data_IF_827229012011
#
_entry.id   IF_827229012011
#
_cell.length_a   1.000
_cell.length_b   1.000
_cell.length_c   1.000
_cell.angle_alpha   90.00
_cell.angle_beta   90.00
_cell.angle_gamma   90.00
#
_symmetry.space_group_name_H-M   'P 1'
#
loop_
_entity.id
_entity.type
_entity.pdbx_description
1 polymer ?
#
# COMPACT_ATOMS: atom_id res chain seq x y z
N UNK A 1 6.81 -3.77 7.74
CA UNK A 1 7.29 -2.46 7.22
C UNK A 1 8.06 -2.30 5.88
N UNK A 2 9.47 -1.84 5.53
CA UNK A 2 9.60 -1.87 4.74
C UNK A 2 9.64 -3.30 3.66
N UNK A 3 9.26 -3.10 2.16
CA UNK A 3 9.00 -3.74 1.43
C UNK A 3 10.45 -3.73 0.25
N UNK A 4 9.98 -3.30 -0.91
CA UNK A 4 10.61 -2.62 -1.76
C UNK A 4 11.21 -1.53 -1.59
N UNK A 5 12.71 -1.34 -1.94
CA UNK A 5 13.59 -0.18 -2.03
C UNK A 5 14.70 -0.01 -3.37
N UNK A 6 14.46 1.45 -3.87
CA UNK A 6 15.09 1.44 -4.78
C UNK A 6 16.46 2.31 -4.57
N UNK A 7 17.87 2.20 -4.04
CA UNK A 7 19.06 2.87 -3.91
C UNK A 7 19.87 3.16 -5.07
N UNK A 8 19.98 4.67 -5.32
CA UNK A 8 21.34 5.53 -6.26
C UNK A 8 22.16 5.73 -5.40
N UNK A 9 23.43 5.36 -5.57
CA UNK A 9 24.73 6.10 -5.06
C UNK A 9 25.90 6.35 -5.86
N UNK A 10 26.38 7.11 -5.38
CA UNK A 10 28.13 7.21 -5.66
C UNK A 10 29.04 6.10 -5.06
N UNK A 11 29.77 5.39 -5.87
CA UNK A 11 30.81 4.50 -5.77
C UNK A 11 32.03 5.26 -5.97
N UNK A 12 33.39 4.47 -5.57
CA UNK A 12 34.89 4.62 -5.53
C UNK A 12 34.80 3.56 -7.22
N UNK A 13 35.17 4.03 -8.12
CA UNK A 13 35.75 3.43 -9.48
C UNK A 13 36.74 2.30 -8.45
N UNK A 14 37.35 2.67 -7.95
CA UNK A 14 38.26 1.22 -7.38
C UNK A 14 37.73 0.44 -6.61
N UNK A 15 36.38 0.47 -6.24
CA UNK A 15 35.70 -0.73 -6.13
C UNK A 15 34.82 -1.41 -7.24
N UNK A 16 34.79 -1.09 -8.06
CA UNK A 16 34.03 -1.27 -9.25
C UNK A 16 33.85 -2.90 -9.03
N UNK A 17 35.28 -3.00 -9.58
CA UNK A 17 35.44 -4.89 -9.85
C UNK A 17 35.61 -5.71 -8.75
N UNK A 18 35.63 -5.14 -7.30
CA UNK A 18 34.81 -6.26 -6.51
C UNK A 18 33.10 -6.16 -5.92
N UNK A 19 32.75 -5.13 -6.27
CA UNK A 19 31.05 -4.99 -6.92
C UNK A 19 30.67 -6.51 -7.81
N UNK A 20 31.27 -5.68 -9.14
CA UNK A 20 31.10 -6.99 -10.10
C UNK A 20 31.35 -8.45 -9.65
N UNK A 21 32.16 -8.38 -8.74
CA UNK A 21 32.63 -10.27 -8.89
C UNK A 21 31.83 -11.02 -7.29
N UNK A 22 31.69 -9.98 -6.55
CA UNK A 22 30.56 -10.44 -5.57
C UNK A 22 28.69 -10.38 -5.48
N UNK A 23 28.72 -9.69 -6.82
CA UNK A 23 27.24 -9.98 -7.40
C UNK A 23 26.75 -10.24 -8.80
N UNK A 24 28.07 -10.92 -9.36
CA UNK A 24 28.02 -11.14 -10.43
C UNK A 24 27.68 -10.57 -11.19
N UNK A 25 27.94 -9.87 -11.45
CA UNK A 25 27.32 -8.58 -12.50
C UNK A 25 27.77 -9.11 -14.04
N UNK A 26 26.78 -8.95 -14.86
CA UNK A 26 28.12 -8.92 -16.69
C UNK A 26 27.95 -7.71 -17.20
N UNK A 27 29.31 -7.31 -17.78
CA UNK A 27 29.59 -6.08 -18.40
C UNK A 27 28.58 -5.75 -19.86
N UNK A 28 28.12 -5.05 -20.25
CA UNK A 28 27.08 -4.73 -21.21
C UNK A 28 28.15 -3.87 -22.11
N UNK A 29 27.58 -2.98 -22.89
CA UNK A 29 28.03 -2.45 -23.97
C UNK A 29 27.11 -1.77 -24.33
N UNK A 30 26.75 -0.27 -24.83
CA UNK A 30 25.50 0.63 -25.52
C UNK A 30 26.38 1.67 -25.98
N UNK A 31 26.68 1.15 -27.45
CA UNK A 31 27.33 2.23 -27.87
C UNK A 31 28.84 1.87 -27.73
N UNK A 32 29.84 3.46 -26.66
CA UNK A 32 30.78 3.26 -26.60
C UNK A 32 30.56 3.32 -24.97
N UNK A 33 29.56 3.13 -24.20
CA UNK A 33 29.58 3.01 -22.99
C UNK A 33 29.60 1.86 -22.53
N UNK A 34 30.70 1.41 -21.70
CA UNK A 34 30.63 0.19 -20.92
C UNK A 34 29.88 0.01 -19.45
N UNK A 35 29.06 -0.68 -19.27
CA UNK A 35 28.49 -0.80 -17.99
C UNK A 35 28.19 -1.82 -17.47
N UNK A 36 28.06 -2.06 -16.14
CA UNK A 36 27.62 -3.48 -15.97
C UNK A 36 26.39 -3.90 -15.01
N UNK A 37 25.72 -4.94 -15.17
CA UNK A 37 24.07 -4.86 -14.30
C UNK A 37 24.36 -6.94 -14.30
N UNK A 38 23.10 -6.68 -13.30
CA UNK A 38 22.72 -7.98 -12.53
C UNK A 38 21.91 -8.73 -13.71
N UNK A 39 22.69 -10.25 -14.10
CA UNK A 39 22.08 -11.02 -14.72
C UNK A 39 21.16 -11.47 -14.35
N UNK A 40 20.19 -12.47 -15.19
CA UNK A 40 19.10 -13.74 -14.74
C UNK A 40 19.85 -14.14 -12.98
N UNK A 41 20.61 -14.08 -12.84
CA UNK A 41 21.07 -14.68 -11.70
C UNK A 41 20.38 -13.88 -10.14
N UNK A 42 20.05 -12.48 -10.74
CA UNK A 42 19.82 -11.86 -9.69
C UNK A 42 18.28 -12.29 -9.26
N UNK A 43 17.81 -13.36 -9.63
CA UNK A 43 16.24 -13.52 -9.44
C UNK A 43 16.64 -13.92 -7.98
N UNK A 44 18.15 -15.04 -8.03
CA UNK A 44 18.73 -16.35 -6.79
C UNK A 44 19.25 -15.03 -5.85
N UNK A 45 19.82 -13.83 -6.01
CA UNK A 45 20.20 -13.01 -5.08
C UNK A 45 18.80 -11.84 -4.30
N UNK A 46 17.72 -11.44 -5.37
CA UNK A 46 17.04 -10.53 -4.99
C UNK A 46 17.59 -9.16 -4.53
N UNK A 47 18.57 -8.81 -5.74
CA UNK A 47 19.19 -7.57 -5.89
C UNK A 47 19.15 -7.40 -6.98
N UNK A 48 18.89 -6.63 -8.08
CA UNK A 48 19.27 -5.66 -9.28
C UNK A 48 19.95 -4.28 -8.97
N UNK A 49 21.23 -5.16 -9.64
CA UNK A 49 22.19 -3.83 -9.34
C UNK A 49 22.28 -3.45 -10.97
N UNK A 50 23.05 -2.09 -11.23
CA UNK A 50 23.16 -1.22 -12.53
C UNK A 50 24.19 -0.46 -11.90
N UNK A 51 25.70 -0.51 -12.67
CA UNK A 51 26.80 0.50 -12.62
C UNK A 51 26.97 0.86 -14.12
N UNK A 52 26.95 2.50 -13.50
CA UNK A 52 27.40 3.21 -14.79
C UNK A 52 28.35 4.20 -15.01
N UNK A 53 29.60 4.31 -15.02
CA UNK A 53 30.40 4.67 -14.72
C UNK A 53 30.65 4.56 -13.27
N UNK A 54 30.87 5.62 -12.50
CA UNK A 54 30.43 5.54 -10.72
C UNK A 54 29.32 5.79 -10.05
N UNK A 55 27.96 5.58 -11.13
CA UNK A 55 27.03 5.39 -10.57
C UNK A 55 26.50 4.04 -10.02
N UNK A 56 26.31 3.87 -9.13
CA UNK A 56 25.57 2.13 -8.75
C UNK A 56 23.67 2.47 -8.45
N UNK A 57 23.08 1.49 -9.33
CA UNK A 57 21.64 1.58 -9.18
C UNK A 57 20.85 0.07 -8.48
N UNK A 58 20.72 -0.12 -7.48
CA UNK A 58 20.21 -0.89 -6.78
C UNK A 58 18.91 -1.14 -6.53
N UNK A 59 18.15 -2.37 -6.78
CA UNK A 59 16.47 -2.32 -6.51
C UNK A 59 16.48 -3.83 -6.22
N UNK A 60 16.21 -4.22 -5.02
CA UNK A 60 15.56 -5.30 -4.05
C UNK A 60 14.62 -5.12 -2.86
N UNK A 61 14.36 -6.52 -2.75
CA UNK A 61 12.74 -6.59 -1.62
C UNK A 61 14.00 -6.61 -0.61
N UNK A 62 13.59 -6.00 0.68
CA UNK A 62 14.66 -5.96 1.97
C UNK A 62 14.03 -7.02 2.95
N UNK A 63 12.89 -7.23 2.59
CA UNK A 63 11.94 -8.62 2.92
C UNK A 63 12.72 -9.49 2.82
N UNK A 64 13.15 -10.21 1.55
CA UNK A 64 13.37 -11.32 0.79
C UNK A 64 14.86 -11.20 1.27
N UNK A 65 15.88 -10.01 1.24
CA UNK A 65 17.39 -10.22 1.84
C UNK A 65 17.45 -10.48 2.76
N UNK A 66 16.41 -10.55 4.08
CA UNK A 66 16.40 -10.45 5.27
C UNK A 66 16.02 -12.25 5.90
N UNK A 67 15.23 -12.59 4.98
CA UNK A 67 15.13 -14.01 4.78
C UNK A 67 15.77 -14.78 4.61
N UNK A 68 16.73 -14.07 3.50
CA UNK A 68 17.87 -14.87 2.68
C UNK A 68 19.37 -14.86 3.39
N UNK A 69 19.51 -13.89 4.15
CA UNK A 69 20.38 -13.47 5.00
C UNK A 69 20.22 -15.06 6.29
N UNK A 70 18.55 -15.00 6.75
CA UNK A 70 18.24 -16.14 7.83
C UNK A 70 18.08 -17.52 7.46
N UNK A 71 17.75 -18.08 6.14
CA UNK A 71 17.25 -19.24 5.87
C UNK A 71 18.08 -19.63 4.72
N UNK A 72 19.05 -18.84 3.77
CA UNK A 72 18.88 -18.87 2.46
C UNK A 72 18.17 -18.83 1.71
N UNK A 73 16.96 -18.50 1.98
CA UNK A 73 15.83 -18.66 0.30
C UNK A 73 15.17 -17.08 0.83
N UNK A 74 14.82 -16.63 -0.32
CA UNK A 74 14.14 -15.40 -1.02
C UNK A 74 12.84 -15.51 -0.72
N UNK A 75 12.80 -15.10 0.73
CA UNK A 75 11.59 -15.48 1.12
C UNK A 75 10.75 -13.90 1.40
N UNK A 76 9.42 -13.58 1.19
CA UNK A 76 8.26 -12.08 1.96
C UNK A 76 7.03 -12.25 2.70
N UNK A 77 7.13 -14.20 3.02
CA UNK A 77 5.95 -14.47 3.83
C UNK A 77 6.03 -14.07 5.26
N UNK A 78 6.74 -13.63 5.59
CA UNK A 78 7.09 -13.36 6.96
C UNK A 78 7.15 -11.48 7.18
N UNK A 79 6.52 -11.22 8.19
CA UNK A 79 6.62 -9.58 8.37
C UNK A 79 8.01 -9.36 8.94
N UNK A 80 9.35 -8.21 8.48
CA UNK A 80 10.05 -7.75 9.36
C UNK A 80 9.81 -5.93 9.78
N UNK A 81 10.22 -6.03 11.05
CA UNK A 81 10.45 -4.24 11.33
C UNK A 81 10.93 -3.60 11.05
N UNK A 82 11.19 -2.44 11.30
CA UNK A 82 11.96 -1.00 10.40
C UNK A 82 13.07 -1.49 11.08
N UNK A 83 13.58 -1.68 12.42
CA UNK A 83 15.05 -2.42 12.50
C UNK A 83 15.35 -2.98 11.77
N UNK A 84 14.77 -4.49 11.77
CA UNK A 84 15.91 -5.75 10.73
C UNK A 84 15.88 -5.60 9.70
N UNK A 85 14.46 -4.32 8.85
CA UNK A 85 15.37 -3.57 7.48
C UNK A 85 16.13 -2.51 7.68
N UNK A 86 16.28 -2.00 9.00
CA UNK A 86 17.69 -1.40 8.54
C UNK A 86 18.97 -1.90 8.96
N UNK A 87 18.85 -2.49 9.54
CA UNK A 87 19.94 -4.04 9.53
C UNK A 87 19.90 -4.57 8.59
N UNK A 88 19.68 -4.86 7.52
CA UNK A 88 19.34 -5.75 6.03
C UNK A 88 20.07 -4.35 5.16
N UNK A 89 19.45 -3.71 5.15
CA UNK A 89 19.85 -2.05 4.19
C UNK A 89 21.43 -1.97 4.91
N UNK A 90 21.85 -1.80 6.00
CA UNK A 90 23.29 -1.93 6.30
C UNK A 90 24.14 -3.22 5.83
N UNK A 91 23.37 -4.07 6.16
CA UNK A 91 24.11 -5.59 5.56
C UNK A 91 24.29 -5.28 3.53
N UNK A 92 23.32 -4.89 2.85
CA UNK A 92 23.25 -4.37 1.41
C UNK A 92 24.23 -3.47 1.45
N UNK A 93 24.68 -2.51 1.99
CA UNK A 93 25.39 -1.32 1.40
C UNK A 93 27.05 -1.71 1.62
N UNK A 94 27.21 -2.34 2.98
CA UNK A 94 28.90 -3.04 3.15
C UNK A 94 28.79 -4.25 1.86
N UNK A 95 27.94 -5.31 1.21
CA UNK A 95 28.01 -5.88 0.01
C UNK A 95 28.25 -4.98 -1.01
N UNK A 96 27.76 -3.93 -1.16
CA UNK A 96 28.07 -2.93 -2.51
C UNK A 96 29.08 -2.54 -2.27
N UNK A 97 29.94 -2.26 -1.23
CA UNK A 97 30.82 -1.18 -1.29
C UNK A 97 30.60 0.18 -1.43
N UNK A 98 28.99 0.72 -0.76
CA UNK A 98 28.82 2.03 -0.55
C UNK A 98 28.54 2.22 0.73
N UNK A 99 29.26 3.57 0.74
CA UNK A 99 29.12 4.39 2.37
C UNK A 99 27.62 5.24 1.96
N UNK A 100 27.26 5.30 3.63
CA UNK A 100 25.53 5.58 3.30
C UNK A 100 25.24 6.80 3.05
N UNK A 101 26.36 8.16 3.35
CA UNK A 101 26.77 9.28 3.14
C UNK A 101 26.18 9.94 1.58
N UNK A 102 26.86 8.76 0.25
CA UNK A 102 26.70 8.71 -0.86
C UNK A 102 25.50 7.82 -1.38
N UNK A 103 24.56 6.79 -0.65
CA UNK A 103 23.27 6.85 -0.88
C UNK A 103 21.89 7.26 -0.92
N UNK A 104 21.02 7.76 -1.75
CA UNK A 104 19.96 7.91 -1.68
C UNK A 104 18.59 7.10 -2.28
N UNK A 105 17.58 7.59 -1.56
CA UNK A 105 16.30 6.27 -1.91
C UNK A 105 15.55 7.09 -2.64
N UNK A 106 15.16 6.59 -4.22
CA UNK A 106 14.48 6.97 -5.17
C UNK A 106 12.72 6.65 -4.93
N UNK A 107 12.77 5.11 -4.46
CA UNK A 107 11.45 4.39 -4.40
C UNK A 107 11.82 3.66 -3.34
N UNK A 108 10.80 3.44 -2.47
CA UNK A 108 10.46 2.52 -1.09
C UNK A 108 8.72 2.28 -0.99
N UNK A 109 8.54 0.60 -0.57
CA UNK A 109 7.22 0.94 -0.09
C UNK A 109 7.53 0.30 1.30
N UNK A 110 6.38 0.84 2.28
CA UNK A 110 6.11 0.76 3.29
C UNK A 110 4.42 -0.87 3.33
N UNK A 111 4.67 -1.59 4.17
CA UNK A 111 3.47 -2.78 3.83
C UNK A 111 3.71 -3.61 4.89
N UNK A 112 1.96 -4.00 5.67
CA UNK A 112 2.14 -4.78 6.48
C UNK A 112 0.97 -5.72 5.59
N UNK A 113 1.29 -7.12 6.26
CA UNK A 113 0.58 -8.06 6.49
C UNK A 113 -0.46 -8.94 7.02
N UNK A 114 -1.38 -9.08 6.75
CA UNK A 114 -2.86 -9.33 7.98
C UNK A 114 -3.32 -10.81 7.35
N UNK A 115 -3.73 -11.29 8.65
CA UNK A 115 -4.20 -12.58 8.15
C UNK A 115 -5.51 -12.29 8.97
N UNK A 116 -6.66 -12.35 7.99
CA UNK A 116 -8.07 -12.38 8.34
C UNK A 116 -8.56 -13.20 8.15
N UNK A 117 -10.17 -13.21 9.17
CA UNK A 117 -10.72 -14.19 9.36
C UNK A 117 -11.63 -14.70 7.77
N UNK A 118 -11.64 -13.98 7.18
CA UNK A 118 -12.37 -14.00 5.45
C UNK A 118 -11.40 -14.53 4.45
N UNK A 119 -11.96 -14.58 3.25
CA UNK A 119 -10.86 -14.53 2.55
C UNK A 119 -10.71 -12.97 2.18
N UNK A 120 -9.64 -12.70 1.20
CA UNK A 120 -8.93 -11.55 1.25
C UNK A 120 -9.56 -10.26 0.37
N UNK A 121 -10.53 -10.89 -0.73
CA UNK A 121 -11.42 -10.32 -1.60
C UNK A 121 -12.77 -10.06 -0.48
N UNK A 122 -13.50 -10.39 0.56
CA UNK A 122 -14.54 -10.29 1.19
C UNK A 122 -13.31 -8.53 1.58
N UNK A 123 -13.02 -8.17 2.11
CA UNK A 123 -12.28 -6.80 2.66
C UNK A 123 -12.45 -6.20 1.41
N UNK A 124 -11.63 -6.54 0.34
CA UNK A 124 -11.38 -5.71 -0.87
C UNK A 124 -12.87 -5.21 -1.38
N UNK A 125 -13.57 -6.28 -1.34
CA UNK A 125 -15.35 -5.45 -2.51
C UNK A 125 -15.45 -4.58 -1.35
N UNK A 126 -15.55 -4.61 0.08
CA UNK A 126 -15.66 -3.53 0.53
C UNK A 126 -15.05 -2.13 0.13
N UNK A 127 -13.57 -2.06 0.68
CA UNK A 127 -12.84 -0.78 0.46
C UNK A 127 -12.83 -0.33 -0.58
N UNK A 128 -13.64 1.25 -0.56
CA UNK A 128 -13.70 2.18 -1.45
C UNK A 128 -12.54 3.53 -1.72
N UNK A 129 -12.42 3.73 -0.67
CA UNK A 129 -11.49 4.90 -0.65
C UNK A 129 -10.57 5.04 0.62
N UNK A 130 -9.33 5.53 0.71
CA UNK A 130 -8.70 5.46 1.95
C UNK A 130 -7.49 6.74 1.55
N UNK A 131 -8.12 8.04 2.82
CA UNK A 131 -7.14 8.97 2.94
C UNK A 131 -7.76 9.80 1.60
N UNK A 132 -8.94 10.07 1.64
CA UNK A 132 -9.96 11.21 0.81
C UNK A 132 -9.05 11.08 -0.97
N UNK A 133 -8.85 9.25 -1.16
CA UNK A 133 -8.63 8.83 -2.36
C UNK A 133 -8.80 7.97 -2.49
N UNK A 134 -10.18 7.37 -3.95
CA UNK A 134 -10.99 6.41 -4.46
C UNK A 134 -9.78 5.19 -4.75
N UNK A 135 -9.96 3.92 -4.56
CA UNK A 135 -9.56 2.73 -4.49
C UNK A 135 -9.84 2.51 -6.08
N UNK A 136 -9.17 1.58 -6.90
CA UNK A 136 -9.38 1.30 -8.16
C UNK A 136 -8.94 -0.12 -8.38
N UNK A 137 -9.75 -0.92 -9.03
CA UNK A 137 -9.41 -2.07 -9.15
C UNK A 137 -8.05 -2.23 -10.19
N UNK A 138 -7.24 -2.83 -9.95
CA UNK A 138 -6.04 -2.45 -10.53
C UNK A 138 -6.12 -3.72 -12.43
N UNK A 139 -6.12 -3.02 -13.37
CA UNK A 139 -6.01 -3.64 -14.48
C UNK A 139 -6.13 -5.39 -15.19
N UNK A 140 -4.74 -5.50 -13.77
CA UNK A 140 -3.94 -6.31 -14.35
C UNK A 140 -3.96 -7.36 -13.57
N UNK A 141 -5.40 -7.58 -12.66
CA UNK A 141 -6.07 -8.49 -11.60
C UNK A 141 -7.24 -8.72 -12.22
N UNK A 142 -7.72 -9.77 -11.67
CA UNK A 142 -9.31 -9.98 -11.42
C UNK A 142 -9.84 -9.29 -10.55
N UNK A 143 -11.35 -9.05 -10.60
CA UNK A 143 -11.75 -8.08 -9.54
C UNK A 143 -11.82 -8.50 -8.23
N UNK A 144 -11.00 -7.76 -7.30
CA UNK A 144 -10.99 -7.64 -5.84
C UNK A 144 -10.03 -8.10 -5.29
N UNK A 145 -9.05 -8.44 -6.38
CA UNK A 145 -7.46 -9.44 -6.10
C UNK A 145 -6.80 -8.36 -5.90
N UNK A 146 -6.71 -7.15 -6.30
CA UNK A 146 -5.76 -6.25 -6.26
C UNK A 146 -6.43 -4.78 -6.33
N UNK A 147 -6.09 -3.84 -5.61
CA UNK A 147 -7.02 -2.28 -5.51
C UNK A 147 -5.88 -1.43 -5.19
N UNK A 148 -5.92 0.17 -6.44
CA UNK A 148 -4.88 0.83 -5.55
C UNK A 148 -5.84 2.27 -5.98
N UNK A 149 -4.94 2.77 -5.17
CA UNK A 149 -5.17 4.61 -5.56
C UNK A 149 -4.81 4.97 -6.90
N UNK A 150 -5.05 5.91 -7.64
CA UNK A 150 -4.95 6.49 -9.22
C UNK A 150 -3.13 6.04 -8.93
N UNK A 151 -2.94 6.22 -10.15
CA UNK A 151 -1.46 5.31 -10.75
C UNK A 151 -1.17 6.40 -12.03
N UNK A 152 -0.14 7.65 -11.62
CA UNK A 152 -0.23 8.38 -12.61
C UNK A 152 1.50 8.33 -12.99
N UNK A 153 2.09 8.73 -14.15
CA UNK A 153 3.32 8.96 -13.96
C UNK A 153 4.11 9.87 -12.67
N UNK A 154 2.95 11.00 -12.71
CA UNK A 154 3.60 11.76 -11.57
C UNK A 154 3.00 11.63 -10.28
N UNK A 155 2.62 10.41 -9.53
CA UNK A 155 2.25 10.22 -8.17
C UNK A 155 3.41 9.97 -7.78
N UNK A 156 3.59 10.79 -6.39
CA UNK A 156 4.95 9.77 -5.46
C UNK A 156 4.44 9.16 -4.32
N UNK A 157 3.01 8.95 -4.21
CA UNK A 157 2.83 7.75 -3.16
C UNK A 157 0.90 7.47 -3.98
N UNK A 158 1.41 5.96 -3.82
CA UNK A 158 0.15 5.02 -4.18
C UNK A 158 -0.02 4.31 -2.77
N UNK A 159 -1.46 4.51 -2.50
CA UNK A 159 -1.71 3.30 -1.64
C UNK A 159 -2.28 1.99 -2.34
N UNK A 160 -1.58 0.69 -1.89
CA UNK A 160 -2.26 -0.61 -2.66
C UNK A 160 -2.67 -1.54 -1.31
N UNK A 161 -3.64 -1.98 -1.72
CA UNK A 161 -4.33 -3.80 -1.23
C UNK A 161 -4.54 -4.59 -1.83
N UNK A 162 -4.06 -5.77 -1.89
CA UNK A 162 -3.86 -6.85 -2.30
C UNK A 162 -4.27 -8.39 -1.52
N UNK A 163 -4.84 -9.54 -2.32
CA UNK A 163 -4.69 -10.72 -1.79
C UNK A 163 -3.44 -11.37 -1.93
N UNK A 164 -2.54 -11.60 -0.76
CA UNK A 164 -1.12 -11.86 -0.66
C UNK A 164 -1.40 -13.63 -0.96
N UNK A 165 -2.25 -14.38 -0.37
CA UNK A 165 -2.69 -15.75 -1.04
C UNK A 165 -2.66 -16.08 -2.20
N UNK A 166 -3.48 -15.05 -3.11
CA UNK A 166 -3.58 -15.08 -4.28
C UNK A 166 -2.27 -15.22 -5.16
N UNK A 167 -1.43 -14.02 -4.87
CA UNK A 167 -0.37 -13.44 -5.29
C UNK A 167 0.96 -14.26 -5.04
N UNK A 168 0.72 -15.04 -4.33
CA UNK A 168 1.48 -15.98 -3.70
C UNK A 168 1.35 -17.41 -4.82
N UNK A 169 -0.17 -17.83 -4.80
CA UNK A 169 -0.44 -19.05 -5.47
C UNK A 169 0.24 -18.68 -7.22
N UNK A 170 -0.03 -17.64 -7.50
CA UNK A 170 0.29 -17.56 -8.98
C UNK A 170 1.68 -17.93 -9.59
N UNK A 171 2.46 -17.62 -8.18
CA UNK A 171 3.85 -17.77 -8.69
C UNK A 171 4.27 -18.90 -7.49
N UNK A 172 3.29 -19.94 -8.02
CA UNK A 172 3.48 -21.26 -7.08
C UNK A 172 4.05 -21.50 -5.50
N UNK A 173 3.50 -20.13 -4.65
CA UNK A 173 4.26 -20.04 -3.40
C UNK A 173 3.07 -20.54 -2.16
N UNK A 174 3.25 -21.17 -1.50
CA UNK A 174 2.00 -21.40 -0.59
C UNK A 174 2.93 -20.08 0.80
N UNK A 175 1.74 -19.53 1.29
CA UNK A 175 1.87 -18.34 2.54
C UNK A 175 0.84 -18.91 3.31
N UNK A 176 -0.35 -19.64 2.82
CA UNK A 176 -1.34 -19.61 3.70
C UNK A 176 -2.64 -18.98 3.63
N UNK A 177 -4.02 -19.18 3.99
CA UNK A 177 -5.11 -18.99 3.15
C UNK A 177 -5.32 -17.15 3.71
N UNK A 178 -6.45 -16.73 3.40
CA UNK A 178 -6.96 -15.14 3.76
C UNK A 178 -5.64 -14.10 4.27
N UNK A 179 -4.69 -13.98 3.42
CA UNK A 179 -3.88 -12.90 3.63
C UNK A 179 -4.15 -11.93 2.83
N UNK A 180 -4.23 -10.69 3.26
CA UNK A 180 -4.48 -9.54 3.49
C UNK A 180 -3.30 -8.76 3.39
N UNK A 181 -2.25 -7.76 2.30
CA UNK A 181 -1.77 -7.12 1.88
C UNK A 181 -2.15 -5.63 1.92
N UNK A 182 -1.62 -4.76 2.41
CA UNK A 182 -1.88 -3.06 2.38
C UNK A 182 -0.20 -2.58 1.98
N UNK A 183 -0.06 -1.63 1.33
CA UNK A 183 1.23 -0.91 0.68
C UNK A 183 1.09 0.39 0.35
N UNK A 184 1.86 1.49 1.07
CA UNK A 184 2.40 2.77 0.63
C UNK A 184 3.71 2.56 0.02
N UNK A 185 3.50 2.79 -1.44
CA UNK A 185 4.43 3.09 -2.49
C UNK A 185 4.83 4.83 -2.70
N UNK A 186 6.21 4.72 -2.34
CA UNK A 186 6.48 6.10 -2.70
C UNK A 186 7.54 6.19 -3.62
N UNK A 187 7.44 6.51 -4.82
CA UNK A 187 8.39 6.73 -6.07
C UNK A 187 8.47 8.73 -5.95
N UNK A 188 9.74 8.36 -6.69
CA UNK A 188 9.97 9.92 -7.09
C UNK A 188 11.17 10.41 -5.95
N UNK A 189 11.65 9.82 -4.64
CA UNK A 189 12.03 10.32 -3.26
C UNK A 189 13.53 10.68 -3.85
N UNK A 190 13.70 11.29 -3.18
CA UNK A 190 15.49 11.52 -2.83
C UNK A 190 15.24 12.00 -1.27
N UNK A 191 15.67 10.67 -0.84
CA UNK A 191 15.74 10.23 0.47
C UNK A 191 17.04 10.39 0.86
N UNK A 192 17.72 10.87 1.82
CA UNK A 192 19.14 10.48 2.33
C UNK A 192 19.13 8.69 2.79
N UNK A 193 19.59 8.27 2.61
CA UNK A 193 19.93 6.67 3.66
C UNK A 193 20.08 7.02 4.75
N UNK A 194 21.07 8.03 5.03
CA UNK A 194 21.36 8.64 6.51
C UNK A 194 19.77 8.96 7.14
N UNK A 195 19.16 9.61 6.54
CA UNK A 195 17.50 9.82 6.83
C UNK A 195 16.99 9.03 6.69
N UNK A 196 16.56 7.95 5.88
CA UNK A 196 15.92 6.91 5.76
C UNK A 196 15.91 5.68 7.16
N UNK A 197 17.05 5.98 7.24
CA UNK A 197 17.37 5.06 8.65
C UNK A 197 17.23 5.67 10.10
N UNK A 198 17.10 6.69 9.83
CA UNK A 198 16.97 7.54 11.10
C UNK A 198 15.43 7.09 12.33
N UNK A 199 16.20 7.09 13.57
CA UNK A 199 14.92 6.45 14.23
C UNK A 199 13.51 7.94 13.93
N UNK A 200 13.76 8.62 13.96
CA UNK A 200 12.54 9.88 13.96
C UNK A 200 12.02 9.64 12.48
N UNK A 201 12.91 9.21 11.76
CA UNK A 201 12.27 9.51 10.39
C UNK A 201 11.59 8.51 10.19
N UNK A 202 11.87 7.19 10.90
CA UNK A 202 10.97 5.19 10.75
C UNK A 202 10.07 5.80 11.55
N UNK A 203 9.81 6.45 12.83
CA UNK A 203 8.76 6.68 13.59
C UNK A 203 7.71 7.69 12.65
N UNK A 204 8.28 8.54 11.94
CA UNK A 204 7.18 9.19 10.85
C UNK A 204 6.89 8.73 10.21
N UNK A 205 7.36 8.21 8.94
CA UNK A 205 6.84 7.38 8.05
C UNK A 205 6.03 6.15 8.82
N UNK A 206 5.85 5.26 9.83
CA UNK A 206 5.34 4.74 10.56
C UNK A 206 4.29 5.37 10.61
N UNK A 207 4.03 6.86 11.52
CA UNK A 207 2.93 7.19 11.67
C UNK A 207 1.78 7.54 10.52
N UNK A 208 2.55 7.97 9.41
CA UNK A 208 1.99 8.43 8.30
C UNK A 208 1.04 7.25 7.96
N UNK A 209 2.14 6.43 7.78
CA UNK A 209 1.00 4.73 6.96
C UNK A 209 -0.11 4.23 7.82
N UNK A 210 0.30 4.20 9.18
CA UNK A 210 -0.74 3.93 10.10
C UNK A 210 -2.19 4.94 9.76
N UNK A 211 -1.80 6.43 9.81
CA UNK A 211 -3.01 7.53 9.94
C UNK A 211 -3.75 6.95 8.29
N UNK A 212 -2.88 6.93 6.89
CA UNK A 212 -3.49 6.81 5.68
C UNK A 212 -4.42 5.73 5.67
N UNK A 213 -4.08 4.34 6.38
CA UNK A 213 -4.42 3.33 6.13
C UNK A 213 -5.20 3.41 7.25
N UNK A 214 -5.34 4.18 8.20
CA UNK A 214 -6.25 3.73 9.24
C UNK A 214 -7.83 4.93 8.98
N UNK A 215 -7.25 5.55 7.92
CA UNK A 215 -9.08 6.24 7.07
C UNK A 215 -9.05 5.04 6.31
N UNK A 216 -8.98 4.06 6.06
CA UNK A 216 -10.05 3.49 5.05
C UNK A 216 -10.91 3.82 5.62
N UNK A 217 -12.06 3.58 3.77
CA UNK A 217 -13.48 3.56 4.22
C UNK A 217 -13.99 2.27 3.60
N UNK A 218 -14.69 1.57 4.21
CA UNK A 218 -15.39 0.50 3.86
C UNK A 218 -16.80 0.86 3.48
N UNK A 219 -17.61 0.07 2.90
CA UNK A 219 -18.91 0.36 2.40
C UNK A 219 -19.75 -0.51 3.68
N UNK A 220 -20.60 0.73 4.26
CA UNK A 220 -21.69 0.58 5.70
C UNK A 220 -22.58 0.00 5.50
N UNK A 221 -23.18 -0.34 6.15
CA UNK A 221 -24.70 -0.61 5.78
C UNK A 221 -25.16 0.74 6.99
N UNK A 222 -26.44 1.25 6.68
CA UNK A 222 -26.94 2.14 7.38
C UNK A 222 -28.46 1.95 7.67
N UNK A 223 -27.89 1.72 9.39
CA UNK A 223 -29.35 1.78 9.94
C UNK A 223 -29.71 3.37 10.14
N UNK A 224 -31.38 2.85 10.88
CA UNK A 224 -31.99 4.06 11.35
C UNK A 224 -32.61 4.08 13.03
N UNK A 225 -32.94 5.36 13.53
CA UNK A 225 -33.81 5.18 14.34
C UNK A 225 -35.19 4.20 14.38
N UNK A 226 -35.50 3.94 15.43
CA UNK A 226 -37.12 3.42 15.78
C UNK A 226 -38.02 4.36 14.80
N UNK A 227 -38.61 4.14 14.24
CA UNK A 227 -39.55 4.35 13.88
C UNK A 227 -39.72 5.42 12.41
N UNK A 228 -38.66 5.14 11.83
CA UNK A 228 -38.18 5.57 10.06
C UNK A 228 -38.77 4.12 9.22
N UNK A 229 -39.20 4.70 8.11
CA UNK A 229 -39.76 3.95 7.28
C UNK A 229 -38.58 3.46 5.95
N UNK A 230 -38.89 2.02 5.90
CA UNK A 230 -37.66 1.41 4.68
C UNK A 230 -37.61 2.26 3.36
N UNK A 231 -38.56 3.13 3.16
CA UNK A 231 -38.54 4.23 2.37
C UNK A 231 -37.55 5.21 2.34
N UNK A 232 -37.71 5.51 4.01
CA UNK A 232 -36.78 6.92 4.01
C UNK A 232 -35.24 5.99 4.65
N UNK A 233 -35.51 5.11 4.83
CA UNK A 233 -33.76 4.40 4.43
C UNK A 233 -33.05 4.00 3.08
N UNK A 234 -34.02 3.77 2.16
CA UNK A 234 -33.40 3.74 0.70
C UNK A 234 -33.28 5.26 0.29
N UNK A 235 -33.88 5.93 0.78
CA UNK A 235 -33.69 7.60 -0.11
C UNK A 235 -32.42 7.87 0.73
N UNK A 236 -31.98 7.69 2.23
CA UNK A 236 -31.06 7.70 2.80
C UNK A 236 -29.36 7.70 2.68
N UNK A 237 -29.70 6.17 2.01
CA UNK A 237 -28.98 5.00 1.21
C UNK A 237 -28.58 5.63 -0.06
N UNK A 238 -29.59 6.31 -0.72
CA UNK A 238 -28.83 6.91 -2.13
C UNK A 238 -28.10 8.22 -1.52
N UNK A 239 -28.77 9.47 -0.81
CA UNK A 239 -28.20 10.33 -0.94
C UNK A 239 -27.17 9.94 -0.09
N UNK A 240 -26.91 8.65 1.07
CA UNK A 240 -25.17 8.82 1.31
C UNK A 240 -23.95 8.42 -0.04
N UNK A 241 -25.19 7.60 -1.10
CA UNK A 241 -24.28 6.93 -2.06
C UNK A 241 -23.35 8.29 -3.34
N UNK A 242 -24.91 8.96 -3.50
CA UNK A 242 -24.53 9.78 -4.72
C UNK A 242 -24.41 11.49 -4.39
N UNK A 243 -24.63 11.94 -3.13
CA UNK A 243 -24.81 12.94 -2.60
C UNK A 243 -25.92 14.11 -3.31
N UNK A 244 -26.61 14.89 -1.86
CA UNK A 244 -27.81 15.38 -2.41
C UNK A 244 -27.91 15.73 -3.40
N UNK A 245 -26.85 17.08 -3.88
CA UNK A 245 -26.95 17.42 -5.22
C UNK A 245 -27.24 16.55 -6.56
N UNK A 246 -26.71 15.34 -6.49
CA UNK A 246 -26.91 14.20 -7.85
C UNK A 246 -28.00 13.76 -7.73
N UNK A 247 -28.76 13.83 -5.85
CA UNK A 247 -29.96 12.89 -5.65
C UNK A 247 -31.18 13.95 -6.32
N UNK A 248 -30.90 15.12 -6.05
CA UNK A 248 -31.86 16.09 -6.48
C UNK A 248 -31.80 16.18 -8.19
N UNK A 249 -30.84 16.24 -8.78
CA UNK A 249 -30.63 16.44 -9.84
C UNK A 249 -31.39 15.12 -10.97
N UNK A 250 -30.43 14.12 -10.31
CA UNK A 250 -31.67 12.68 -10.78
C UNK A 250 -33.24 12.61 -11.05
N UNK A 251 -33.88 12.61 -9.78
CA UNK A 251 -35.15 12.64 -9.69
C UNK A 251 -36.20 13.50 -10.12
N UNK A 252 -35.57 15.35 -10.21
CA UNK A 252 -35.65 16.24 -11.74
C UNK A 252 -36.05 15.71 -12.86
N UNK A 253 -34.87 14.63 -13.18
CA UNK A 253 -35.09 14.57 -14.82
C UNK A 253 -36.24 13.64 -14.54
N UNK A 254 -35.99 12.46 -13.87
CA UNK A 254 -37.38 11.29 -14.00
C UNK A 254 -38.63 12.61 -13.53
N UNK A 255 -38.94 13.13 -12.71
CA UNK A 255 -40.24 13.85 -13.14
C UNK A 255 -40.45 14.62 -14.16
N UNK A 256 -39.60 15.15 -14.58
CA UNK A 256 -39.88 15.53 -16.47
C UNK A 256 -39.87 15.25 -17.48
N UNK A 257 -39.35 13.68 -17.36
CA UNK A 257 -39.71 12.72 -18.18
C UNK A 257 -41.14 11.76 -18.11
N UNK A 258 -41.74 12.57 -17.11
CA UNK A 258 -42.63 11.44 -17.09
C UNK A 258 -43.03 10.43 -16.08
N UNK A 259 -41.72 10.23 -15.43
CA UNK A 259 -41.45 8.54 -14.74
C UNK A 259 -41.33 8.67 -12.88
N UNK A 260 -42.15 10.61 -12.32
CA UNK A 260 -42.70 10.40 -11.49
C UNK A 260 -43.68 11.40 -11.14
N UNK A 261 -44.49 11.35 -10.50
CA UNK A 261 -45.91 11.64 -10.18
C UNK A 261 -45.05 12.99 -9.70
N UNK A 262 -46.50 14.14 -9.71
CA UNK A 262 -46.24 15.38 -8.77
C UNK A 262 -45.92 14.70 -7.69
N UNK A 263 -46.28 14.42 -6.71
CA UNK A 263 -46.60 13.94 -5.33
C UNK A 263 -45.47 13.22 -5.15
N UNK A 264 -45.03 12.42 -5.79
CA UNK A 264 -43.53 11.51 -6.06
C UNK A 264 -42.55 12.26 -5.81
N UNK A 265 -42.62 13.26 -6.61
CA UNK A 265 -41.01 14.08 -6.83
C UNK A 265 -41.14 15.44 -5.33
N UNK A 266 -42.35 15.77 -5.23
CA UNK A 266 -42.09 17.11 -4.30
C UNK A 266 -42.11 15.92 -2.82
N UNK A 267 -42.11 14.60 -2.52
CA UNK A 267 -41.95 14.09 -1.69
C UNK A 267 -40.12 13.63 -1.30
N UNK A 268 -40.22 13.58 -2.40
CA UNK A 268 -38.62 12.82 -2.72
C UNK A 268 -37.70 14.65 -2.62
N UNK A 269 -37.94 15.40 -3.06
CA UNK A 269 -37.60 16.77 -3.04
C UNK A 269 -37.46 17.32 -1.68
N UNK A 270 -38.30 17.24 -0.87
CA UNK A 270 -38.83 17.61 0.30
C UNK A 270 -37.90 17.11 1.45
N UNK A 271 -37.65 15.92 1.05
CA UNK A 271 -36.34 14.74 2.16
C UNK A 271 -35.27 15.26 1.91
N UNK A 272 -34.89 15.62 0.50
CA UNK A 272 -33.73 15.89 0.06
C UNK A 272 -33.16 17.36 0.58
N UNK A 273 -34.10 18.39 0.84
CA UNK A 273 -33.66 19.30 1.26
C UNK A 273 -33.86 19.43 2.68
N UNK A 274 -34.70 18.39 3.76
CA UNK A 274 -34.30 18.42 4.67
C UNK A 274 -33.36 17.34 5.46
N UNK A 275 -32.44 17.21 4.32
CA UNK A 275 -31.34 16.05 4.90
C UNK A 275 -30.24 16.08 5.89
N UNK A 276 -29.85 18.13 6.31
CA UNK A 276 -29.11 18.35 7.34
C UNK A 276 -29.40 17.62 8.41
N UNK A 277 -30.80 17.72 8.54
CA UNK A 277 -31.42 16.96 10.07
C UNK A 277 -32.00 15.54 10.10
N UNK A 278 -32.45 15.76 8.90
CA UNK A 278 -32.63 14.51 8.43
C UNK A 278 -32.13 13.19 8.90
N UNK A 279 -30.33 13.04 8.58
CA UNK A 279 -29.01 12.57 8.33
C UNK A 279 -28.95 11.77 9.97
N UNK A 280 -29.34 13.18 10.67
CA UNK A 280 -29.00 12.15 12.10
C UNK A 280 -29.77 11.51 12.71
N UNK A 281 -31.11 10.88 11.79
CA UNK A 281 -31.72 9.68 12.10
C UNK A 281 -30.82 8.55 11.79
N UNK A 282 -29.92 8.08 11.02
CA UNK A 282 -29.65 7.08 10.27
C UNK A 282 -28.03 7.06 10.76
N UNK A 283 -27.46 5.97 11.28
CA UNK A 283 -26.10 5.45 11.68
C UNK A 283 -25.60 4.39 10.45
N UNK A 284 -24.11 4.91 10.33
CA UNK A 284 -23.32 4.15 9.56
C UNK A 284 -23.10 2.59 10.70
N UNK A 285 -22.86 1.67 10.08
CA UNK A 285 -22.94 0.53 11.12
C UNK A 285 -21.56 0.22 10.74
N UNK A 286 -20.88 -0.39 11.44
CA UNK A 286 -18.79 -0.37 11.59
C UNK A 286 -18.98 -1.90 10.87
N UNK A 287 -19.30 -2.01 10.16
CA UNK A 287 -19.49 -4.24 10.25
C UNK A 287 -17.94 -4.56 10.38
N UNK A 288 -18.32 -6.31 10.55
CA UNK A 288 -16.94 -6.66 11.53
C UNK A 288 -15.98 -7.01 10.11
N UNK A 289 -15.60 -7.01 8.90
CA UNK A 289 -14.70 -6.65 8.39
C UNK A 289 -13.74 -5.60 8.81
N UNK A 290 -14.83 -4.43 8.63
CA UNK A 290 -14.26 -3.34 8.97
C UNK A 290 -13.42 -3.31 10.34
N UNK A 291 -13.77 -3.84 11.53
CA UNK A 291 -13.74 -3.99 12.67
C UNK A 291 -12.83 -4.75 13.08
N UNK A 292 -12.12 -5.61 12.08
CA UNK A 292 -10.92 -6.77 12.07
C UNK A 292 -9.90 -6.02 11.47
N UNK A 293 -10.21 -5.31 10.37
CA UNK A 293 -8.96 -4.75 9.83
C UNK A 293 -8.49 -3.71 10.46
N UNK A 294 -9.70 -2.93 11.09
CA UNK A 294 -8.61 -1.72 12.04
C UNK A 294 -7.44 -1.94 12.73
N UNK A 295 -8.15 -3.19 13.69
CA UNK A 295 -7.28 -4.25 14.94
C UNK A 295 -6.55 -4.69 14.68
N UNK A 296 -5.81 -5.47 12.90
CA UNK A 296 -5.23 -6.12 12.62
C UNK A 296 -3.88 -5.05 11.93
N UNK A 297 -4.25 -3.62 11.56
CA UNK A 297 -3.71 -2.83 11.35
C UNK A 297 -2.48 -2.28 12.38
N UNK A 298 -3.89 -2.26 13.75
CA UNK A 298 -3.22 -1.36 14.87
C UNK A 298 -1.97 -2.54 15.39
N UNK A 299 -2.15 -3.70 15.80
CA UNK A 299 -1.39 -4.57 15.79
C UNK A 299 -0.22 -4.73 15.13
N UNK A 300 -0.56 -5.18 13.65
CA UNK A 300 0.87 -4.70 12.77
C UNK A 300 1.34 -3.77 12.71
N UNK A 301 0.66 -2.27 12.92
CA UNK A 301 1.52 -0.72 13.17
C UNK A 301 2.69 -1.41 14.32
N UNK A 302 2.20 -1.54 15.56
CA UNK A 302 2.77 -1.51 16.70
C UNK A 302 4.10 -2.60 16.79
N UNK A 303 3.79 -4.24 16.05
CA UNK A 303 4.32 -4.73 16.02
C UNK A 303 6.05 -4.02 15.04
N UNK A 304 5.44 -3.68 14.06
CA UNK A 304 6.48 -3.01 12.99
C UNK A 304 7.36 -2.16 13.36
N UNK A 305 6.77 -1.03 14.02
CA UNK A 305 7.43 -0.23 14.88
C UNK A 305 8.31 -0.39 16.19
N UNK A 306 7.93 -0.95 16.67
CA UNK A 306 9.01 -1.80 17.88
C UNK A 306 10.07 -2.31 17.45
N UNK A 307 10.93 -1.31 17.47
CA UNK A 307 12.67 -2.09 17.82
C UNK A 307 12.70 -2.32 19.16
N UNK A 308 12.85 -3.98 19.49
CA UNK A 308 13.31 -4.11 20.63
C UNK A 308 14.11 -3.57 20.57
N UNK A 309 14.13 -2.75 21.93
CA UNK A 309 15.45 -1.81 22.85
C UNK A 309 15.33 -2.91 23.23
N UNK A 310 17.09 -3.12 22.53
CA UNK A 310 18.31 -4.20 23.52
C UNK A 310 18.72 -3.25 24.67
N UNK A 311 17.82 -3.47 26.53
CA UNK A 311 18.17 -3.08 27.25
C UNK A 311 19.91 -3.28 26.97
N UNK A 312 20.57 -2.42 27.40
CA UNK A 312 22.18 -2.55 27.55
C UNK A 312 21.98 -2.61 28.92
N UNK A 313 22.11 -4.16 29.58
CA UNK A 313 22.38 -4.44 30.45
C UNK A 313 23.98 -4.13 30.71
#
# INVERSE_FOLDING_TARGET
MFDKITIKATIDTADIETIVLRNYLEECTEGDEVYYKSTAYANFDGCFIEIRGNRLRCTCSICKLYSKGKTGKLDNSRPITFAMAVRTIKELLLRLCVRIENAVVTYYEIGITMKMSLPADCYIKQMYEVSGKLLWNDANYSAFKQQTTEKSKYFRKILKVYDKSFEAGEKGRNVGANILRIETIYKHQSVSLMELTDNLFLSRIGRIFYKDWSEICFTRELSAAKGVKVSQLERAREIYRIGVTRYKERYKKLYLSGKLTKKQWETIRNFARSWPEEREKYVEEIGDMEREFKDKLLSGYQTGIFTPICRKI
#
